data_IF_036634771044
#
_entry.id   IF_036634771044
#
_cell.length_a   1.000
_cell.length_b   1.000
_cell.length_c   1.000
_cell.angle_alpha   90.00
_cell.angle_beta   90.00
_cell.angle_gamma   90.00
#
_symmetry.space_group_name_H-M   'P 1'
#
loop_
_entity.id
_entity.type
_entity.pdbx_description
1 polymer ?
#
# COMPACT_ATOMS: atom_id res chain seq x y z
N UNK A 1 9.41 -37.15 1.11
CA UNK A 1 9.00 -35.79 2.25
C UNK A 1 7.37 -35.35 1.24
N UNK A 2 6.29 -35.63 2.30
CA UNK A 2 5.34 -34.60 2.15
C UNK A 2 5.26 -33.25 1.51
N UNK A 3 5.21 -32.72 0.57
CA UNK A 3 5.24 -31.35 0.82
C UNK A 3 4.41 -30.48 1.74
N UNK A 4 5.83 -29.53 2.44
CA UNK A 4 4.65 -28.90 3.29
C UNK A 4 3.58 -28.21 2.78
N UNK A 5 2.37 -28.48 3.92
CA UNK A 5 1.42 -26.88 3.10
C UNK A 5 1.56 -26.07 3.09
N UNK A 6 1.40 -25.03 1.97
CA UNK A 6 1.62 -23.45 2.80
C UNK A 6 0.83 -23.48 3.11
N UNK A 7 0.66 -21.98 4.10
CA UNK A 7 -0.27 -21.30 4.72
C UNK A 7 -0.95 -20.35 3.86
N UNK A 8 -1.81 -20.11 3.84
CA UNK A 8 -2.46 -18.51 3.08
C UNK A 8 -1.71 -17.83 3.07
N UNK A 9 -1.16 -17.42 4.07
CA UNK A 9 -0.25 -16.01 4.04
C UNK A 9 1.21 -16.03 3.41
N UNK A 10 1.36 -17.52 3.88
CA UNK A 10 2.91 -17.47 3.03
C UNK A 10 2.45 -17.72 1.07
N UNK A 11 1.21 -18.45 0.89
CA UNK A 11 1.05 -18.31 -0.51
C UNK A 11 0.96 -17.18 -1.34
N UNK A 12 0.06 -15.86 -0.26
CA UNK A 12 0.23 -15.01 -0.53
C UNK A 12 1.50 -14.01 -1.06
N UNK A 13 2.06 -13.93 0.11
CA UNK A 13 3.67 -13.89 0.06
C UNK A 13 4.41 -14.04 -0.85
N UNK A 14 4.45 -15.09 -1.73
CA UNK A 14 5.24 -15.91 -2.82
C UNK A 14 4.12 -15.46 -4.24
N UNK A 15 3.09 -14.79 -4.27
CA UNK A 15 2.10 -14.50 -5.03
C UNK A 15 2.80 -12.65 -5.21
N UNK A 16 2.71 -12.18 -4.37
CA UNK A 16 2.30 -10.25 -4.30
C UNK A 16 3.91 -10.23 -4.89
N UNK A 17 4.79 -10.72 -5.33
CA UNK A 17 6.48 -10.07 -5.79
C UNK A 17 5.86 -10.67 -7.37
N UNK A 18 5.13 -11.75 -7.74
CA UNK A 18 4.87 -11.64 -9.40
C UNK A 18 3.85 -10.92 -10.35
N UNK A 19 3.06 -10.18 -8.97
CA UNK A 19 2.08 -9.33 -9.61
C UNK A 19 2.92 -7.82 -9.39
N UNK A 20 3.57 -7.46 -8.80
CA UNK A 20 4.50 -6.73 -8.25
C UNK A 20 5.61 -6.34 -9.84
N UNK A 21 5.93 -7.47 -10.41
CA UNK A 21 7.01 -8.12 -11.27
C UNK A 21 6.29 -7.74 -13.04
N UNK A 22 4.94 -7.95 -12.97
CA UNK A 22 4.33 -8.48 -14.33
C UNK A 22 3.18 -7.82 -14.32
N UNK A 23 2.32 -6.90 -13.35
CA UNK A 23 1.01 -6.52 -13.47
C UNK A 23 0.30 -7.65 -12.98
N UNK A 24 -1.66 -7.29 -13.45
CA UNK A 24 -2.78 -8.11 -13.41
C UNK A 24 -2.57 -8.69 -14.80
N UNK A 25 -2.38 -8.07 -15.81
CA UNK A 25 -2.62 -8.79 -17.28
C UNK A 25 -1.08 -9.66 -17.49
N UNK A 26 -0.23 -9.45 -17.22
CA UNK A 26 1.14 -10.09 -17.08
C UNK A 26 1.14 -11.24 -16.44
N UNK A 27 0.57 -11.09 -15.11
CA UNK A 27 0.76 -12.34 -14.50
C UNK A 27 -0.79 -13.88 -14.95
N UNK A 28 0.20 -15.02 -14.90
CA UNK A 28 -0.41 -16.19 -15.12
C UNK A 28 -0.37 -17.01 -13.77
N UNK A 29 -1.59 -18.11 -14.01
CA UNK A 29 -1.96 -18.92 -12.69
C UNK A 29 -0.31 -20.29 -12.66
N UNK A 30 -0.12 -20.09 -14.10
CA UNK A 30 1.30 -21.11 -14.01
C UNK A 30 2.35 -20.26 -13.45
N UNK A 31 2.86 -19.00 -13.42
CA UNK A 31 3.48 -18.53 -12.88
C UNK A 31 3.60 -18.36 -11.84
N UNK A 32 2.14 -18.45 -10.52
CA UNK A 32 1.61 -18.44 -9.21
C UNK A 32 1.95 -19.33 -8.98
N UNK A 33 1.73 -20.45 -9.73
CA UNK A 33 2.10 -21.67 -9.10
C UNK A 33 3.45 -22.12 -8.94
N UNK A 34 4.03 -22.11 -9.85
CA UNK A 34 5.83 -21.85 -9.92
C UNK A 34 5.94 -20.83 -8.66
N UNK A 35 5.88 -19.89 -8.34
CA UNK A 35 6.49 -19.11 -7.65
C UNK A 35 6.09 -19.89 -6.13
N UNK A 36 5.02 -20.45 -5.84
CA UNK A 36 4.34 -21.30 -4.56
C UNK A 36 5.58 -22.49 -4.84
N UNK A 37 6.30 -22.84 -5.28
CA UNK A 37 6.41 -24.70 -5.67
C UNK A 37 5.31 -25.52 -5.36
N UNK A 38 4.39 -24.75 -6.56
CA UNK A 38 3.31 -25.57 -6.08
C UNK A 38 3.14 -26.46 -7.63
N UNK A 39 2.52 -27.48 -8.11
CA UNK A 39 1.51 -28.13 -9.43
C UNK A 39 0.45 -26.72 -9.14
N UNK A 40 0.54 -27.07 -11.02
CA UNK A 40 -0.85 -25.96 -11.21
C UNK A 40 -2.12 -26.63 -10.71
N UNK A 41 -2.36 -27.88 -10.70
CA UNK A 41 -3.64 -28.52 -10.08
C UNK A 41 -3.61 -28.47 -8.28
N UNK A 42 -2.59 -28.62 -7.57
CA UNK A 42 -2.77 -28.10 -6.38
C UNK A 42 -2.46 -26.47 -6.32
N UNK A 43 -2.13 -25.86 -6.95
CA UNK A 43 -2.53 -24.04 -6.63
C UNK A 43 -3.84 -23.87 -7.41
N UNK A 44 -4.79 -24.41 -8.52
CA UNK A 44 -6.23 -24.21 -8.34
C UNK A 44 -7.13 -24.90 -7.32
N UNK A 45 -6.70 -25.79 -6.58
CA UNK A 45 -7.07 -26.31 -5.46
C UNK A 45 -7.45 -24.89 -4.55
N UNK A 46 -6.41 -24.24 -4.10
CA UNK A 46 -6.31 -23.26 -3.37
C UNK A 46 -6.66 -22.03 -3.95
N UNK A 47 -6.95 -21.78 -5.46
CA UNK A 47 -7.34 -20.38 -6.12
C UNK A 47 -7.97 -20.91 -7.57
N UNK A 48 -9.19 -20.90 -7.47
CA UNK A 48 -9.97 -21.26 -8.88
C UNK A 48 -9.58 -20.48 -9.89
N UNK A 49 -9.70 -19.02 -9.71
CA UNK A 49 -8.89 -18.08 -10.72
C UNK A 49 -8.21 -16.79 -9.97
N UNK A 50 -7.39 -16.43 -10.99
CA UNK A 50 -6.60 -14.99 -10.43
C UNK A 50 -7.16 -14.12 -9.66
N UNK A 51 -8.69 -13.88 -10.29
CA UNK A 51 -9.49 -12.64 -9.83
C UNK A 51 -9.63 -13.05 -8.09
N UNK A 52 -10.06 -14.35 -7.65
CA UNK A 52 -10.41 -14.68 -6.39
C UNK A 52 -8.98 -14.17 -5.68
N UNK A 53 -7.87 -14.96 -6.28
CA UNK A 53 -6.63 -14.59 -5.20
C UNK A 53 -5.99 -13.22 -5.07
N UNK A 54 -6.05 -12.35 -6.01
CA UNK A 54 -6.20 -11.10 -6.45
C UNK A 54 -6.91 -9.83 -5.51
N UNK A 55 -8.03 -10.70 -5.20
CA UNK A 55 -8.86 -9.80 -4.26
C UNK A 55 -8.56 -10.29 -2.83
N UNK A 56 -8.53 -11.63 -2.64
CA UNK A 56 -8.07 -12.09 -1.26
C UNK A 56 -6.34 -11.41 -0.68
N UNK A 57 -5.55 -11.04 -1.69
CA UNK A 57 -4.00 -10.78 -1.68
C UNK A 57 -4.27 -9.22 -1.27
N UNK A 58 -5.12 -8.33 -2.05
CA UNK A 58 -5.54 -7.07 -1.61
C UNK A 58 -6.20 -7.01 -0.26
N UNK A 59 -7.06 -7.72 0.00
CA UNK A 59 -7.62 -7.53 1.70
C UNK A 59 -6.26 -7.92 2.45
N UNK A 60 -5.78 -8.81 2.28
CA UNK A 60 -4.32 -9.19 3.34
C UNK A 60 -3.34 -7.86 3.47
N UNK A 61 -3.12 -7.24 2.19
CA UNK A 61 -2.12 -6.10 2.08
C UNK A 61 -3.17 -5.46 2.63
N UNK A 62 -4.22 -4.70 2.47
CA UNK A 62 -4.80 -3.74 3.30
C UNK A 62 -4.71 -3.97 4.84
N UNK A 63 -5.41 -4.68 5.30
CA UNK A 63 -4.95 -5.62 7.01
C UNK A 63 -3.52 -5.31 7.47
N UNK A 64 -3.06 -5.94 6.67
CA UNK A 64 -1.16 -5.83 7.55
C UNK A 64 -1.31 -4.14 7.39
N UNK A 65 -1.32 -3.43 6.13
CA UNK A 65 -0.74 -2.14 5.87
C UNK A 65 -1.95 -1.44 7.51
N UNK A 66 -2.68 -1.59 7.38
CA UNK A 66 -4.24 -0.80 8.77
C UNK A 66 -3.19 -0.85 10.12
N UNK A 67 -3.17 -2.23 10.25
CA UNK A 67 -2.68 -2.73 11.51
C UNK A 67 -1.11 -2.37 11.46
N UNK A 68 -0.23 -2.60 11.06
CA UNK A 68 1.36 -2.30 10.86
C UNK A 68 1.87 -0.82 10.83
N UNK A 69 0.85 0.25 9.95
CA UNK A 69 1.25 1.50 9.46
C UNK A 69 0.12 1.92 9.49
N UNK A 70 -0.99 2.02 9.18
CA UNK A 70 -1.63 3.12 9.44
C UNK A 70 -2.71 3.50 11.08
N UNK A 71 -2.48 2.02 12.22
CA UNK A 71 -2.45 2.66 13.33
C UNK A 71 -1.41 3.71 13.98
N UNK A 72 -0.31 4.16 13.64
CA UNK A 72 0.39 5.00 14.18
C UNK A 72 -0.40 6.01 14.09
N UNK A 73 -0.68 6.76 13.27
CA UNK A 73 -1.52 7.95 13.71
C UNK A 73 -2.09 8.25 14.89
N UNK A 74 -2.78 6.89 15.72
CA UNK A 74 -3.45 7.02 16.65
C UNK A 74 -2.59 6.53 17.92
N UNK A 75 -1.23 6.79 17.90
CA UNK A 75 -0.85 6.60 19.13
C UNK A 75 -0.15 7.60 19.28
N UNK A 76 0.47 7.42 21.12
CA UNK A 76 0.59 9.05 21.96
C UNK A 76 1.70 9.60 21.15
N UNK A 77 2.19 11.07 21.70
CA UNK A 77 3.10 11.75 20.75
C UNK A 77 2.35 13.19 20.08
N UNK A 78 3.18 13.40 19.73
CA UNK A 78 3.17 14.90 18.55
C UNK A 78 2.54 14.43 17.74
N UNK A 79 1.80 15.48 16.71
CA UNK A 79 1.03 15.09 15.29
C UNK A 79 2.59 14.59 14.60
N UNK A 80 4.14 15.49 14.64
CA UNK A 80 5.33 14.97 13.95
C UNK A 80 5.55 13.91 14.05
N UNK A 81 5.68 13.66 15.59
CA UNK A 81 6.27 12.22 16.14
C UNK A 81 5.75 11.30 15.58
N UNK A 82 4.32 11.20 15.88
CA UNK A 82 2.93 10.23 14.83
C UNK A 82 3.36 9.88 13.15
N UNK A 83 3.53 10.76 12.51
CA UNK A 83 3.69 11.05 10.95
C UNK A 83 5.48 10.88 10.77
N UNK A 84 6.54 10.83 11.77
CA UNK A 84 7.82 10.45 11.48
C UNK A 84 7.71 9.07 11.68
N UNK A 85 6.94 8.22 12.63
CA UNK A 85 6.68 6.76 13.04
C UNK A 85 5.84 6.34 11.90
N UNK A 86 5.12 6.61 11.16
CA UNK A 86 4.02 6.23 9.91
C UNK A 86 4.98 6.54 8.44
N UNK A 87 5.93 7.70 8.18
CA UNK A 87 6.62 7.54 7.33
C UNK A 87 8.28 6.66 7.54
N UNK A 88 8.94 6.21 8.17
CA UNK A 88 9.57 5.58 8.61
C UNK A 88 9.40 3.91 8.19
N UNK A 89 8.13 3.71 8.84
CA UNK A 89 7.34 2.58 8.93
C UNK A 89 7.39 2.45 6.81
N UNK A 90 6.37 3.26 6.56
CA UNK A 90 6.30 3.27 4.98
C UNK A 90 7.04 2.92 4.43
N UNK A 91 8.52 4.22 4.82
CA UNK A 91 9.75 3.48 3.27
C UNK A 91 10.44 2.13 4.23
N UNK A 92 10.50 1.56 4.92
CA UNK A 92 10.80 0.10 5.09
C UNK A 92 9.27 -1.07 4.29
N UNK A 93 8.18 -0.47 4.44
CA UNK A 93 7.36 -1.04 3.86
C UNK A 93 7.36 -1.13 2.03
N UNK A 94 7.55 0.55 1.93
CA UNK A 94 7.39 0.18 0.26
C UNK A 94 8.57 -0.25 0.08
N UNK A 95 10.39 -0.07 0.17
CA UNK A 95 11.28 -0.01 -0.32
C UNK A 95 12.00 -1.24 -0.14
N UNK A 96 11.16 -2.70 0.69
CA UNK A 96 11.24 -3.93 0.67
C UNK A 96 10.62 -4.98 -0.57
N UNK A 97 12.21 -5.15 -1.08
CA UNK A 97 11.91 -6.20 -2.78
C UNK A 97 12.13 -4.97 -3.82
N UNK A 98 12.16 -3.86 -3.59
CA UNK A 98 12.56 -2.42 -4.53
C UNK A 98 11.07 -2.55 -5.71
N UNK A 99 9.89 -3.32 -5.01
CA UNK A 99 9.06 -3.39 -5.91
C UNK A 99 7.73 -2.42 -6.03
N UNK A 100 7.82 -1.49 -5.62
CA UNK A 100 6.70 -0.44 -4.88
C UNK A 100 5.68 -0.53 -4.34
N UNK A 101 4.61 0.09 -4.42
CA UNK A 101 3.09 0.01 -3.75
C UNK A 101 2.48 -1.15 -4.49
N UNK A 102 1.93 -1.97 -4.23
CA UNK A 102 1.07 -3.31 -4.82
C UNK A 102 -0.33 -3.09 -5.45
N UNK A 103 -0.81 -1.62 -4.70
CA UNK A 103 -1.72 -1.41 -4.77
C UNK A 103 -1.93 -0.08 -6.35
N UNK A 104 -0.62 0.08 -6.08
CA UNK A 104 -0.91 1.61 -7.49
C UNK A 104 -0.38 0.49 -8.73
N UNK A 105 0.49 -0.78 -8.59
CA UNK A 105 0.88 -1.84 -9.72
C UNK A 105 -0.47 -2.17 -10.47
N UNK A 106 -1.25 -3.01 -9.58
CA UNK A 106 -2.51 -3.46 -9.83
C UNK A 106 -3.63 -2.33 -10.31
N UNK A 107 -3.38 -1.44 -9.89
CA UNK A 107 -4.60 -0.14 -9.69
C UNK A 107 -4.40 0.85 -11.09
N UNK A 108 -3.00 0.87 -11.76
CA UNK A 108 -2.63 1.82 -12.73
C UNK A 108 -2.62 0.75 -14.33
N UNK A 109 -3.56 -0.82 -13.63
CA UNK A 109 -4.52 -1.58 -14.77
C UNK A 109 -5.98 -1.38 -14.48
N UNK A 110 -6.43 -0.09 -14.25
CA UNK A 110 -7.70 -0.28 -13.69
C UNK A 110 -9.29 -1.02 -14.46
N UNK A 111 -8.50 -0.11 -15.63
CA UNK A 111 -9.31 -0.62 -16.75
C UNK A 111 -9.42 -1.94 -17.14
N UNK A 112 -8.61 -2.77 -16.57
CA UNK A 112 -8.83 -4.28 -17.12
C UNK A 112 -9.29 -4.93 -15.24
N UNK A 113 -9.51 -4.53 -14.51
CA UNK A 113 -9.97 -4.94 -13.13
C UNK A 113 -11.22 -4.67 -13.25
N UNK A 114 -11.82 -6.09 -12.26
CA UNK A 114 -13.03 -6.09 -12.52
C UNK A 114 -13.61 -4.82 -11.83
N UNK A 115 -15.03 -4.61 -11.27
CA UNK A 115 -15.80 -3.71 -10.34
C UNK A 115 -14.89 -3.94 -9.17
N UNK A 116 -15.22 -5.33 -8.32
CA UNK A 116 -15.05 -5.87 -6.79
C UNK A 116 -13.15 -5.43 -6.94
N UNK A 117 -11.91 -5.76 -7.86
CA UNK A 117 -11.29 -5.58 -7.68
C UNK A 117 -10.85 -4.34 -7.38
N UNK A 118 -11.56 -3.44 -8.21
CA UNK A 118 -11.40 -1.75 -8.28
C UNK A 118 -11.45 -1.68 -7.08
N UNK A 119 -12.80 -1.95 -6.13
CA UNK A 119 -13.80 -1.56 -5.12
C UNK A 119 -12.97 -1.57 -4.08
N UNK A 120 -11.78 -3.00 -4.06
CA UNK A 120 -10.99 -2.79 -3.42
C UNK A 120 -9.59 -2.09 -3.17
N UNK A 121 -9.50 -1.95 -4.21
CA UNK A 121 -7.93 -0.61 -4.40
C UNK A 121 -8.51 0.64 -4.22
N UNK A 122 -9.82 0.88 -4.54
CA UNK A 122 -10.09 2.32 -4.33
C UNK A 122 -9.91 2.43 -2.26
N UNK A 123 -10.82 0.99 -1.90
CA UNK A 123 -10.93 1.15 -0.54
C UNK A 123 -9.69 1.65 0.36
N UNK A 124 -8.52 0.90 0.15
CA UNK A 124 -6.97 0.95 0.91
C UNK A 124 -6.67 2.46 0.19
N UNK A 125 -6.83 2.96 -0.90
CA UNK A 125 -6.37 4.46 -0.73
C UNK A 125 -7.08 5.51 -0.01
N UNK A 126 -8.50 4.90 0.13
CA UNK A 126 -9.41 5.91 0.87
C UNK A 126 -8.87 5.73 1.67
N UNK A 127 -8.51 4.54 2.72
CA UNK A 127 -8.10 4.31 3.98
C UNK A 127 -6.79 5.09 4.22
N UNK A 128 -5.98 4.91 3.53
CA UNK A 128 -4.86 6.11 3.19
C UNK A 128 -5.08 7.22 3.43
N UNK A 129 -5.70 8.10 2.76
CA UNK A 129 -6.15 9.36 2.78
C UNK A 129 -6.77 9.76 4.31
N UNK A 130 -7.74 9.39 4.82
CA UNK A 130 -8.38 9.14 6.20
C UNK A 130 -7.40 8.70 7.38
N UNK A 131 -6.28 8.23 7.01
CA UNK A 131 -5.08 8.42 7.85
C UNK A 131 -4.37 9.58 8.07
N UNK A 132 -3.72 9.84 6.92
CA UNK A 132 -3.38 11.32 7.10
C UNK A 132 -4.20 12.43 7.27
N UNK A 133 -5.58 12.52 6.52
CA UNK A 133 -6.07 13.37 7.36
C UNK A 133 -6.91 13.65 8.94
N UNK A 134 -6.67 12.41 9.65
CA UNK A 134 -6.10 12.33 11.23
C UNK A 134 -5.31 13.18 11.62
N UNK A 135 -3.78 13.04 10.99
CA UNK A 135 -3.07 14.19 11.25
C UNK A 135 -3.36 15.53 10.80
N UNK A 136 -3.64 15.82 9.64
CA UNK A 136 -4.43 16.92 9.16
C UNK A 136 -5.40 18.31 9.73
N UNK A 137 -5.86 17.10 10.14
CA UNK A 137 -7.12 17.75 11.01
C UNK A 137 -6.85 18.29 12.45
N UNK A 138 -5.59 17.83 13.14
CA UNK A 138 -5.02 18.59 14.32
C UNK A 138 -3.98 19.93 14.26
N UNK A 139 -4.19 20.35 12.71
CA UNK A 139 -3.04 21.92 12.55
C UNK A 139 -4.25 22.36 11.49
N UNK A 140 -5.32 22.01 10.76
CA UNK A 140 -5.85 22.49 9.63
C UNK A 140 -7.33 22.14 9.81
N UNK A 141 -8.03 23.45 9.14
CA UNK A 141 -9.51 23.42 8.96
C UNK A 141 -9.94 22.04 8.22
N UNK A 142 -11.10 21.30 8.53
CA UNK A 142 -11.28 20.15 7.70
C UNK A 142 -11.15 19.76 6.36
N UNK A 143 -11.70 20.84 5.55
CA UNK A 143 -11.70 21.23 4.57
C UNK A 143 -10.15 21.25 3.64
N UNK A 144 -9.23 21.67 4.24
CA UNK A 144 -8.01 21.72 4.29
C UNK A 144 -7.21 20.64 4.37
N UNK A 145 -7.46 19.98 5.51
CA UNK A 145 -7.33 18.81 5.92
C UNK A 145 -7.50 17.38 4.73
N UNK A 146 -8.47 17.84 4.43
CA UNK A 146 -8.77 16.67 3.23
C UNK A 146 -8.45 17.08 2.33
N UNK A 147 -7.89 18.50 1.72
CA UNK A 147 -7.19 18.46 0.40
C UNK A 147 -5.59 17.86 0.51
N UNK A 148 -4.69 17.85 1.43
CA UNK A 148 -3.69 17.98 1.78
C UNK A 148 -3.83 16.54 2.33
N UNK A 149 -4.64 16.06 2.83
CA UNK A 149 -4.48 14.36 2.98
C UNK A 149 -4.63 13.76 0.89
N UNK A 150 -5.58 14.21 0.35
CA UNK A 150 -5.31 13.70 -0.91
C UNK A 150 -4.16 13.80 -1.75
N UNK A 151 -3.63 15.42 -1.46
CA UNK A 151 -2.10 15.58 -1.97
C UNK A 151 -1.06 14.22 -1.29
N UNK A 152 -1.60 14.37 -0.24
CA UNK A 152 -0.53 13.48 0.84
C UNK A 152 -0.25 12.00 -0.12
N UNK A 153 -1.16 11.07 -0.27
CA UNK A 153 -1.70 10.26 -0.94
C UNK A 153 -0.39 10.23 -1.94
N UNK A 154 -1.39 11.14 -3.15
CA UNK A 154 -0.55 10.70 -4.65
C UNK A 154 0.66 11.34 -4.57
N UNK A 155 1.38 12.05 -3.46
CA UNK A 155 3.05 12.42 -3.42
C UNK A 155 3.29 10.82 -3.29
N UNK A 156 3.42 10.51 -2.14
CA UNK A 156 3.78 9.06 -1.79
C UNK A 156 3.44 8.05 -2.69
N UNK A 157 2.40 7.69 -3.57
CA UNK A 157 2.37 7.12 -4.82
C UNK A 157 3.66 7.43 -5.79
N UNK A 158 3.65 8.31 -6.13
CA UNK A 158 4.65 9.39 -7.06
C UNK A 158 6.15 9.23 -6.67
N UNK A 159 6.09 9.36 -5.46
CA UNK A 159 7.49 9.14 -4.96
C UNK A 159 7.75 7.86 -4.84
N UNK A 160 7.59 6.67 -4.19
CA UNK A 160 7.47 5.47 -4.52
C UNK A 160 8.11 4.84 -6.08
N UNK A 161 6.97 5.63 -7.17
CA UNK A 161 7.16 5.17 -8.01
C UNK A 161 8.11 5.52 -9.17
N UNK A 162 8.67 6.89 -8.73
CA UNK A 162 9.78 7.94 -9.40
C UNK A 162 11.23 7.59 -8.56
N UNK A 163 11.13 7.21 -7.29
CA UNK A 163 12.38 6.46 -6.32
C UNK A 163 12.45 5.13 -6.73
N UNK A 164 11.65 4.24 -7.10
CA UNK A 164 12.48 3.05 -7.58
C UNK A 164 12.64 3.18 -9.57
N UNK A 165 12.25 4.13 -10.14
CA UNK A 165 12.91 4.08 -11.58
C UNK A 165 13.84 4.64 -11.74
N UNK A 166 14.40 5.63 -10.88
CA UNK A 166 15.78 6.32 -10.83
C UNK A 166 16.55 5.86 -9.55
N UNK A 167 16.11 5.10 -8.80
CA UNK A 167 17.22 4.63 -7.89
C UNK A 167 17.55 5.72 -6.95
N UNK A 168 16.10 6.00 -6.55
CA UNK A 168 17.27 7.42 -5.81
C UNK A 168 15.83 7.27 -4.62
N UNK A 169 16.39 7.34 -3.10
CA UNK A 169 15.07 7.57 -2.17
C UNK A 169 15.15 8.77 -1.61
N UNK A 170 15.74 10.14 -2.10
CA UNK A 170 15.26 11.68 -2.07
C UNK A 170 14.07 11.59 -2.36
N UNK A 171 13.21 11.08 -3.11
CA UNK A 171 12.00 11.36 -3.91
C UNK A 171 10.97 11.31 -2.26
N UNK A 172 11.42 10.08 -1.35
CA UNK A 172 10.32 9.69 -0.34
C UNK A 172 10.78 10.78 0.78
N UNK A 173 11.70 10.99 0.71
CA UNK A 173 12.47 12.02 1.57
C UNK A 173 12.00 13.37 1.57
N UNK A 174 11.69 13.70 0.67
CA UNK A 174 11.56 14.97 0.02
C UNK A 174 9.55 15.06 0.07
N UNK A 175 8.99 14.09 0.25
CA UNK A 175 7.74 14.06 0.63
C UNK A 175 7.66 14.36 2.08
N UNK A 176 8.23 13.45 3.06
CA UNK A 176 8.56 13.52 4.21
C UNK A 176 8.96 14.99 4.67
N UNK A 177 9.88 15.72 4.49
CA UNK A 177 10.14 16.86 4.86
C UNK A 177 8.98 18.39 4.22
N UNK A 178 8.71 18.12 3.36
CA UNK A 178 7.12 18.56 2.62
C UNK A 178 6.12 18.64 3.93
N UNK A 179 5.40 17.60 4.12
CA UNK A 179 4.39 16.90 5.45
C UNK A 179 4.62 17.44 6.62
N UNK A 180 6.15 16.98 6.95
CA UNK A 180 6.70 17.46 8.18
C UNK A 180 6.46 18.97 8.61
N UNK A 181 7.25 19.65 7.36
CA UNK A 181 6.44 21.49 7.71
C UNK A 181 5.72 21.29 7.87
N UNK A 182 4.64 21.07 6.92
CA UNK A 182 2.53 21.39 7.46
C UNK A 182 2.40 21.23 8.46
N UNK A 183 2.65 20.11 9.13
CA UNK A 183 2.21 19.72 10.27
C UNK A 183 2.99 20.08 11.57
N UNK A 184 4.29 21.11 11.32
CA UNK A 184 5.09 22.20 12.35
C UNK A 184 3.86 23.42 11.84
N UNK A 185 2.88 23.47 11.31
CA UNK A 185 2.54 24.91 11.13
C UNK A 185 1.60 24.74 12.51
N UNK A 186 1.65 26.27 12.76
CA UNK A 186 0.67 26.44 14.01
C UNK A 186 -0.79 26.24 14.00
N UNK A 187 -1.43 25.66 14.64
CA UNK A 187 -2.54 25.30 14.33
C UNK A 187 -3.78 26.63 13.79
N UNK A 188 -4.21 27.05 12.71
CA UNK A 188 -5.25 28.09 12.88
C UNK A 188 -6.62 28.01 13.67
N UNK A 189 -6.21 28.29 15.36
CA UNK A 189 -7.16 28.92 16.01
C UNK A 189 -8.61 29.06 15.21
N UNK A 190 -9.41 28.33 14.61
CA UNK A 190 -11.15 28.43 14.69
C UNK A 190 -11.89 29.89 16.07
N UNK A 191 -11.57 31.23 15.42
CA UNK A 191 -12.77 31.79 15.75
C UNK A 191 -13.82 31.56 15.46
#
# INVERSE_FOLDING_TARGET
MRPQKLSREQLLQYCMPVFKQHGYQGTSMAMLASACDLTKGAFYYEYQDKESLVADMLSYVHQLVDHKLFSLVYEAGTVQMRYQRLHEQAVKFFSQGGMGCLMAVIGGEARYLSPSLLALTRQFLSRWQQTMQVLFNEVYPKSQADALAKQSVADYEGAILLGRIYDDPSYLQAVYERIDAQLASKPVLAN
#
